data_IF_490425565246
#
_entry.id   IF_490425565246
#
_cell.length_a   1.000
_cell.length_b   1.000
_cell.length_c   1.000
_cell.angle_alpha   90.00
_cell.angle_beta   90.00
_cell.angle_gamma   90.00
#
_symmetry.space_group_name_H-M   'P 1'
#
loop_
_entity.id
_entity.type
_entity.pdbx_description
1 polymer ?
#
# COMPACT_ATOMS: atom_id res chain seq x y z
N UNK A 1 -27.70 -38.20 -18.76
CA UNK A 1 -27.21 -36.92 -19.16
C UNK A 1 -28.40 -36.02 -19.43
N UNK A 2 -28.29 -34.61 -19.17
CA UNK A 2 -29.88 -34.00 -19.36
C UNK A 2 -30.24 -33.72 -21.08
N UNK A 3 -31.04 -34.06 -21.28
CA UNK A 3 -31.36 -33.62 -23.13
C UNK A 3 -30.54 -31.55 -23.19
N UNK A 4 -31.37 -31.28 -22.37
CA UNK A 4 -30.33 -29.66 -22.17
C UNK A 4 -29.02 -29.29 -22.51
N UNK A 5 -28.36 -30.47 -22.00
CA UNK A 5 -26.84 -30.28 -21.68
C UNK A 5 -26.67 -30.94 -23.41
N UNK A 6 -27.07 -31.89 -23.81
CA UNK A 6 -26.37 -32.33 -25.05
C UNK A 6 -26.86 -31.42 -25.92
N UNK A 7 -27.89 -30.84 -26.02
CA UNK A 7 -28.38 -29.46 -27.31
C UNK A 7 -27.25 -28.71 -27.10
N UNK A 8 -27.11 -27.84 -25.84
CA UNK A 8 -26.43 -26.89 -25.47
C UNK A 8 -24.84 -27.27 -25.92
N UNK A 9 -24.43 -28.02 -26.00
CA UNK A 9 -22.74 -28.51 -26.18
C UNK A 9 -22.86 -28.47 -27.94
N UNK A 10 -24.00 -29.00 -28.36
CA UNK A 10 -24.22 -29.30 -29.91
C UNK A 10 -24.00 -27.86 -30.43
N UNK A 11 -24.85 -26.78 -29.65
CA UNK A 11 -24.93 -25.75 -30.16
C UNK A 11 -23.94 -24.73 -30.10
N UNK A 12 -23.12 -24.72 -29.22
CA UNK A 12 -21.63 -24.42 -29.39
C UNK A 12 -20.75 -24.99 -30.60
N UNK A 13 -21.00 -26.39 -30.82
CA UNK A 13 -19.99 -26.86 -31.38
C UNK A 13 -20.29 -27.03 -33.01
N UNK A 14 -21.87 -26.75 -33.52
CA UNK A 14 -22.47 -26.99 -34.58
C UNK A 14 -22.02 -25.56 -35.65
N UNK A 15 -20.59 -25.72 -36.49
CA UNK A 15 -20.05 -24.96 -37.52
C UNK A 15 -20.98 -24.19 -38.57
N UNK A 16 -22.60 -24.55 -38.46
CA UNK A 16 -23.29 -23.85 -39.62
C UNK A 16 -23.59 -22.67 -39.65
N UNK A 17 -22.66 -21.60 -39.11
CA UNK A 17 -22.51 -20.14 -39.47
C UNK A 17 -21.49 -19.33 -39.23
N UNK A 18 -20.22 -18.71 -39.53
CA UNK A 18 -18.83 -18.60 -38.82
C UNK A 18 -19.83 -17.29 -37.88
N UNK A 19 -20.78 -16.98 -37.92
CA UNK A 19 -20.80 -15.18 -37.31
C UNK A 19 -21.60 -15.55 -35.93
N UNK A 20 -22.12 -17.02 -35.73
CA UNK A 20 -22.62 -16.95 -34.26
C UNK A 20 -21.58 -17.28 -33.62
N UNK A 21 -20.39 -18.26 -33.86
CA UNK A 21 -19.86 -18.42 -32.85
C UNK A 21 -18.30 -17.46 -32.78
N UNK A 22 -18.30 -16.18 -34.37
CA UNK A 22 -18.04 -14.98 -34.01
C UNK A 22 -18.10 -14.15 -32.78
N UNK A 23 -19.41 -13.96 -32.66
CA UNK A 23 -20.49 -13.27 -31.72
C UNK A 23 -19.87 -13.74 -30.21
N UNK A 24 -19.80 -15.24 -30.54
CA UNK A 24 -19.95 -15.67 -29.01
C UNK A 24 -18.70 -15.77 -28.52
N UNK A 25 -17.52 -15.80 -29.21
CA UNK A 25 -16.17 -15.67 -28.87
C UNK A 25 -15.78 -13.98 -28.39
N UNK A 26 -16.49 -13.16 -29.35
CA UNK A 26 -16.50 -11.38 -28.79
C UNK A 26 -17.30 -11.24 -27.67
N UNK A 27 -17.97 -11.93 -26.85
CA UNK A 27 -18.53 -11.53 -25.89
C UNK A 27 -17.81 -12.69 -24.44
N UNK A 28 -17.27 -13.53 -25.16
CA UNK A 28 -16.13 -14.17 -24.35
C UNK A 28 -14.63 -13.79 -23.75
N UNK A 29 -14.55 -12.89 -25.17
CA UNK A 29 -13.06 -12.16 -25.35
C UNK A 29 -13.31 -10.54 -24.40
N UNK A 30 -14.39 -10.30 -24.25
CA UNK A 30 -15.47 -8.95 -23.70
C UNK A 30 -15.13 -9.29 -22.30
N UNK A 31 -15.57 -10.85 -21.85
CA UNK A 31 -15.23 -10.70 -20.18
C UNK A 31 -14.62 -11.00 -19.60
N UNK A 32 -13.19 -12.23 -20.96
CA UNK A 32 -11.70 -12.28 -20.36
C UNK A 32 -11.19 -11.13 -19.86
N UNK A 33 -11.07 -10.33 -20.88
CA UNK A 33 -10.65 -8.39 -20.58
C UNK A 33 -11.29 -8.12 -19.53
N UNK A 34 -12.18 -7.71 -19.17
CA UNK A 34 -12.86 -7.49 -18.04
C UNK A 34 -12.46 -7.99 -16.86
N UNK A 35 -12.57 -9.28 -16.88
CA UNK A 35 -11.85 -9.76 -15.73
C UNK A 35 -10.39 -9.81 -15.19
N UNK A 36 -9.53 -9.76 -16.29
CA UNK A 36 -8.23 -9.87 -16.52
C UNK A 36 -7.96 -8.47 -16.18
N UNK A 37 -8.33 -6.87 -16.50
CA UNK A 37 -8.03 -6.26 -16.02
C UNK A 37 -8.05 -5.69 -14.54
N UNK A 38 -8.97 -6.53 -14.12
CA UNK A 38 -9.32 -6.57 -13.07
C UNK A 38 -9.17 -7.12 -11.81
N UNK A 39 -8.48 -8.38 -12.14
CA UNK A 39 -8.16 -9.18 -11.23
C UNK A 39 -6.01 -8.56 -11.38
N UNK A 40 -5.58 -7.99 -12.36
CA UNK A 40 -4.56 -7.29 -12.06
C UNK A 40 -4.36 -6.10 -11.13
N UNK A 41 -5.13 -5.41 -11.53
CA UNK A 41 -5.64 -4.17 -11.01
C UNK A 41 -5.93 -3.94 -9.51
N UNK A 42 -6.47 -5.11 -8.76
CA UNK A 42 -6.69 -5.34 -7.41
C UNK A 42 -5.10 -6.00 -6.75
N UNK A 43 -4.58 -6.99 -7.60
CA UNK A 43 -3.28 -7.54 -7.61
C UNK A 43 -2.03 -6.36 -7.55
N UNK A 44 -1.83 -5.53 -8.35
CA UNK A 44 -1.26 -4.11 -8.37
C UNK A 44 -1.26 -3.41 -6.74
N UNK A 45 -2.91 -2.99 -6.56
CA UNK A 45 -3.26 -2.38 -5.43
C UNK A 45 -2.67 -3.12 -4.07
N UNK A 46 -3.31 -4.57 -4.23
CA UNK A 46 -2.55 -5.41 -2.81
C UNK A 46 -0.92 -5.45 -2.86
N UNK A 47 -0.66 -5.22 -4.04
CA UNK A 47 0.98 -5.24 -4.01
C UNK A 47 1.53 -4.06 -3.59
N UNK A 48 1.13 -3.06 -3.57
CA UNK A 48 1.40 -1.49 -3.29
C UNK A 48 0.99 -1.35 -1.99
N UNK A 49 -0.48 -1.51 -1.34
CA UNK A 49 -0.46 -1.60 -0.23
C UNK A 49 0.29 -2.33 0.88
N UNK A 50 0.81 -3.49 0.61
CA UNK A 50 1.32 -4.32 1.50
C UNK A 50 3.11 -3.79 1.17
N UNK A 51 3.55 -3.30 -0.07
CA UNK A 51 4.78 -2.65 -0.04
C UNK A 51 4.91 -1.68 0.90
N UNK A 52 3.59 -0.37 0.66
CA UNK A 52 3.67 1.31 1.82
C UNK A 52 4.01 0.41 3.05
N UNK A 53 2.66 -0.75 3.35
CA UNK A 53 2.73 -1.23 5.07
C UNK A 53 4.47 -2.05 5.06
N UNK A 54 4.81 -2.44 4.47
CA UNK A 54 6.10 -3.18 5.19
C UNK A 54 7.66 -2.03 5.09
N UNK A 55 7.27 -1.34 4.13
CA UNK A 55 8.45 -0.15 4.40
C UNK A 55 8.24 0.80 5.79
N UNK A 56 6.41 1.35 5.79
CA UNK A 56 6.56 1.83 7.17
C UNK A 56 6.86 0.99 8.35
N UNK A 57 6.31 -0.19 8.31
CA UNK A 57 6.67 -1.51 9.47
C UNK A 57 8.12 -1.00 9.45
N UNK A 58 8.78 -1.57 8.58
CA UNK A 58 10.51 -1.78 8.79
C UNK A 58 11.11 -0.30 9.33
N UNK A 59 10.78 1.16 9.01
CA UNK A 59 11.06 2.27 9.57
C UNK A 59 11.14 2.82 10.78
N UNK A 60 9.97 2.34 11.05
CA UNK A 60 8.91 3.17 12.58
C UNK A 60 8.97 1.88 13.15
N UNK A 61 8.78 3.04 14.71
CA UNK A 61 7.92 2.30 16.10
C UNK A 61 6.74 1.92 15.87
N UNK A 62 6.34 1.11 16.60
CA UNK A 62 5.37 0.16 16.21
C UNK A 62 4.39 1.47 17.14
N UNK A 63 4.48 1.71 18.53
CA UNK A 63 4.08 2.80 19.28
C UNK A 63 4.84 3.52 19.61
N UNK A 64 4.37 5.18 20.33
CA UNK A 64 5.16 6.21 20.01
C UNK A 64 3.82 7.02 21.47
N UNK A 65 4.65 6.78 22.62
CA UNK A 65 4.19 7.17 23.67
C UNK A 65 4.73 8.88 23.68
N UNK A 66 3.49 9.30 23.76
CA UNK A 66 3.89 10.96 24.56
C UNK A 66 3.03 11.47 25.52
N UNK A 67 3.40 12.90 25.64
CA UNK A 67 3.01 13.22 27.43
C UNK A 67 1.98 13.98 26.29
N UNK A 68 0.44 14.12 27.45
CA UNK A 68 -0.39 14.88 26.81
C UNK A 68 -0.38 16.41 26.98
N UNK A 69 -0.28 17.31 26.07
CA UNK A 69 0.00 18.32 26.04
C UNK A 69 1.18 18.47 25.52
N UNK A 70 2.02 17.77 25.01
CA UNK A 70 3.08 18.28 24.42
C UNK A 70 4.56 18.50 25.19
N UNK A 71 5.73 18.97 24.81
CA UNK A 71 7.21 19.18 25.99
C UNK A 71 7.41 17.83 26.23
N UNK A 72 8.75 17.85 26.79
CA UNK A 72 9.60 16.73 27.24
C UNK A 72 8.60 15.68 28.06
N UNK A 73 9.01 14.33 27.94
CA UNK A 73 8.90 13.18 28.81
C UNK A 73 9.38 13.52 30.12
N UNK A 74 8.26 13.91 31.50
CA UNK A 74 9.23 13.98 32.90
C UNK A 74 10.26 13.15 33.26
N UNK A 75 10.08 11.64 33.18
CA UNK A 75 10.85 10.98 33.92
C UNK A 75 11.01 9.98 32.65
N UNK A 76 11.69 9.94 31.81
CA UNK A 76 12.00 8.90 30.99
C UNK A 76 12.50 7.06 30.89
N UNK A 77 13.10 7.51 32.09
CA UNK A 77 14.06 6.07 32.90
C UNK A 77 12.46 5.27 33.42
N UNK A 78 11.68 5.94 34.35
CA UNK A 78 10.71 4.88 34.76
C UNK A 78 9.49 5.19 34.11
N UNK A 79 9.17 6.06 32.83
CA UNK A 79 8.57 5.14 32.09
C UNK A 79 8.75 3.93 30.78
N UNK A 80 9.95 4.13 30.96
CA UNK A 80 10.82 2.89 29.94
C UNK A 80 10.61 1.73 30.41
N UNK A 81 10.80 1.72 31.80
CA UNK A 81 10.50 0.48 32.77
C UNK A 81 9.42 -0.15 32.63
N UNK A 82 8.55 0.87 33.10
CA UNK A 82 6.89 0.95 33.67
C UNK A 82 6.20 -0.28 31.69
N UNK A 83 6.89 0.54 30.91
CA UNK A 83 6.58 0.62 29.40
C UNK A 83 6.87 -0.77 28.95
N UNK A 84 8.15 -1.58 29.58
CA UNK A 84 8.76 -2.90 28.89
C UNK A 84 8.48 -4.02 29.81
N UNK A 85 7.63 -3.98 30.90
CA UNK A 85 6.92 -4.65 31.49
C UNK A 85 5.92 -5.42 30.90
N UNK A 86 5.34 -4.54 29.83
CA UNK A 86 4.37 -4.71 29.11
C UNK A 86 4.05 -5.77 28.55
N UNK A 87 3.21 -7.03 28.64
CA UNK A 87 3.64 -7.82 27.77
C UNK A 87 2.96 -7.40 25.78
N UNK A 88 4.09 -7.87 25.07
CA UNK A 88 3.81 -8.17 23.53
C UNK A 88 5.12 -7.01 23.72
N UNK A 89 5.78 -5.79 24.31
CA UNK A 89 6.72 -5.37 24.23
C UNK A 89 8.18 -5.73 24.51
N UNK A 90 8.47 -5.39 23.08
CA UNK A 90 10.46 -6.00 23.24
C UNK A 90 11.27 -5.20 23.49
N UNK A 91 11.23 -3.88 23.18
CA UNK A 91 11.86 -2.82 23.66
C UNK A 91 11.24 -1.44 23.41
N UNK A 92 11.60 -0.53 24.55
CA UNK A 92 11.65 1.18 24.98
C UNK A 92 12.76 1.75 24.55
N UNK A 93 12.06 2.87 23.68
CA UNK A 93 13.70 3.64 23.35
C UNK A 93 13.58 5.32 23.32
N UNK A 94 13.87 6.36 24.27
CA UNK A 94 14.06 7.15 24.75
C UNK A 94 14.30 8.28 23.41
N UNK A 95 14.06 8.82 22.78
CA UNK A 95 14.04 9.73 21.20
C UNK A 95 13.42 11.37 21.21
N UNK A 96 13.96 12.16 20.40
CA UNK A 96 13.45 13.67 20.25
C UNK A 96 13.83 13.78 18.64
N UNK A 97 12.75 14.17 18.49
CA UNK A 97 12.47 14.90 16.93
C UNK A 97 13.07 16.49 17.24
N UNK A 98 14.12 17.06 16.25
CA UNK A 98 13.96 18.65 16.47
C UNK A 98 14.36 19.19 14.80
N UNK A 99 13.40 19.89 14.33
CA UNK A 99 14.18 20.77 12.79
C UNK A 99 15.60 21.32 13.31
N UNK A 100 16.15 21.74 11.99
CA UNK A 100 17.33 22.01 11.99
C UNK A 100 17.69 22.36 10.86
N UNK A 101 18.29 23.41 10.14
CA UNK A 101 19.11 23.79 9.12
C UNK A 101 20.28 23.32 9.15
N UNK A 102 21.07 22.36 8.23
CA UNK A 102 22.60 22.36 8.50
C UNK A 102 22.76 22.94 7.49
N UNK A 103 23.96 24.03 8.02
CA UNK A 103 24.77 25.09 7.41
C UNK A 103 26.13 24.34 6.88
N UNK A 104 26.50 24.55 6.13
CA UNK A 104 27.98 24.36 6.16
C UNK A 104 28.84 25.09 4.47
N UNK A 105 29.44 25.62 4.62
CA UNK A 105 29.87 26.92 3.76
C UNK A 105 28.95 28.54 3.50
N UNK A 106 28.81 27.78 2.39
CA UNK A 106 27.56 28.51 1.78
C UNK A 106 26.48 27.49 1.63
N UNK A 107 26.41 26.63 1.95
CA UNK A 107 25.11 25.46 1.27
C UNK A 107 24.44 25.17 2.73
N UNK A 108 23.05 24.99 2.46
CA UNK A 108 22.07 24.57 3.77
C UNK A 108 21.07 23.67 3.24
N UNK A 109 20.91 22.52 4.14
CA UNK A 109 20.01 21.79 3.68
C UNK A 109 19.07 21.77 5.52
N UNK A 110 17.96 21.32 5.10
CA UNK A 110 16.69 21.21 5.80
C UNK A 110 16.62 19.27 6.74
N UNK A 111 16.55 19.54 7.52
CA UNK A 111 17.19 18.38 8.38
C UNK A 111 15.85 18.13 9.62
N UNK A 112 15.91 16.87 10.19
CA UNK A 112 15.20 16.25 11.31
C UNK A 112 16.55 15.52 11.94
N UNK A 113 16.92 16.15 13.02
CA UNK A 113 17.52 15.89 14.09
C UNK A 113 17.22 14.61 14.70
N UNK A 114 17.23 13.78 14.97
CA UNK A 114 16.66 12.38 15.38
C UNK A 114 17.16 11.82 16.93
N UNK A 115 17.74 12.54 17.92
CA UNK A 115 18.42 11.74 18.90
C UNK A 115 18.09 10.41 19.70
N UNK A 116 19.25 9.55 19.54
CA UNK A 116 19.76 8.64 20.36
C UNK A 116 20.34 8.16 21.73
N UNK A 117 19.83 7.39 22.48
CA UNK A 117 20.44 7.11 23.39
C UNK A 117 21.64 6.01 22.80
N UNK A 118 22.80 6.20 23.02
CA UNK A 118 23.61 5.16 23.15
C UNK A 118 24.27 4.08 24.07
N UNK A 119 23.36 4.48 25.27
CA UNK A 119 23.62 3.28 26.22
C UNK A 119 22.67 2.17 26.10
N UNK A 120 21.69 2.30 24.70
CA UNK A 120 20.79 1.27 24.60
C UNK A 120 21.28 0.08 23.48
N UNK A 121 20.70 -1.43 23.71
CA UNK A 121 21.45 -1.80 22.77
C UNK A 121 20.96 -1.77 21.31
N UNK A 122 22.25 -1.85 20.56
CA UNK A 122 22.08 -1.89 18.98
C UNK A 122 21.42 -1.98 18.04
N UNK A 123 21.10 -3.22 18.58
CA UNK A 123 19.72 -4.21 17.96
C UNK A 123 18.38 -3.40 18.41
N UNK A 124 17.72 -2.36 19.20
CA UNK A 124 16.83 -1.81 19.39
C UNK A 124 16.66 -0.62 18.45
N UNK A 125 17.80 -0.09 17.66
CA UNK A 125 17.87 1.50 17.08
C UNK A 125 17.70 0.92 15.93
N UNK A 126 16.79 1.62 15.28
CA UNK A 126 16.46 1.32 13.61
C UNK A 126 17.77 2.23 12.71
N UNK A 127 18.60 3.03 13.39
CA UNK A 127 19.94 3.39 12.61
C UNK A 127 20.71 2.22 12.55
N UNK A 128 21.05 1.41 13.33
CA UNK A 128 22.11 0.97 13.16
C UNK A 128 21.82 -0.56 12.28
N UNK A 129 20.84 -0.83 11.41
CA UNK A 129 20.09 -1.56 10.76
C UNK A 129 20.84 -1.21 9.06
N UNK A 130 20.56 0.62 8.97
CA UNK A 130 20.66 1.32 7.43
C UNK A 130 22.48 1.93 7.82
N UNK A 131 23.02 1.65 8.26
CA UNK A 131 24.37 1.86 8.38
C UNK A 131 25.10 2.25 7.10
N UNK A 132 25.79 2.54 6.21
CA UNK A 132 26.74 2.34 5.65
C UNK A 132 28.16 1.64 5.98
N UNK A 133 28.50 0.83 5.30
CA UNK A 133 29.75 0.34 5.72
C UNK A 133 31.13 1.33 6.07
N UNK A 134 31.76 1.20 7.17
CA UNK A 134 32.57 2.11 8.34
C UNK A 134 31.55 2.97 8.94
N UNK A 135 30.66 2.98 9.24
CA UNK A 135 29.65 4.16 10.05
C UNK A 135 29.73 3.69 11.24
N UNK A 136 29.96 4.01 12.18
CA UNK A 136 29.05 3.23 13.59
C UNK A 136 28.30 4.60 14.32
N UNK A 137 27.43 3.59 15.41
CA UNK A 137 26.97 4.79 16.34
C UNK A 137 27.48 4.91 17.29
N UNK A 138 28.51 4.55 17.53
CA UNK A 138 29.62 4.72 19.09
C UNK A 138 30.50 6.12 18.51
N UNK A 139 30.74 6.29 17.00
CA UNK A 139 31.40 7.21 16.78
C UNK A 139 30.24 8.69 16.84
N UNK A 140 28.99 8.75 17.36
CA UNK A 140 28.01 10.30 18.03
C UNK A 140 28.62 10.54 18.92
N UNK A 141 29.39 10.14 20.04
CA UNK A 141 30.27 10.14 21.32
C UNK A 141 31.25 11.64 20.72
N UNK A 142 30.90 12.68 21.53
CA UNK A 142 31.92 13.53 21.74
C UNK A 142 33.41 13.10 21.57
N UNK A 143 34.48 13.78 20.15
CA UNK A 143 35.72 12.85 20.10
C UNK A 143 36.25 14.69 19.34
N UNK A 144 37.69 14.34 19.73
CA UNK A 144 38.72 15.46 19.05
C UNK A 144 38.57 15.67 17.70
N UNK A 145 38.33 17.26 17.03
CA UNK A 145 38.45 17.34 15.89
C UNK A 145 40.06 17.74 15.24
N UNK A 146 39.98 17.33 14.26
CA UNK A 146 41.74 18.02 13.60
C UNK A 146 42.20 19.22 14.52
N UNK A 147 41.62 20.29 14.79
CA UNK A 147 41.40 21.47 15.36
C UNK A 147 41.69 21.51 16.92
N UNK A 148 41.43 20.32 17.47
CA UNK A 148 41.76 20.16 18.48
C UNK A 148 40.33 20.38 19.77
N UNK A 149 39.47 20.58 18.70
CA UNK A 149 37.90 21.31 19.45
C UNK A 149 36.93 19.68 19.50
N UNK A 150 36.12 19.52 20.47
CA UNK A 150 35.85 18.81 21.19
C UNK A 150 34.20 18.49 20.51
N UNK A 151 33.61 18.07 19.60
CA UNK A 151 32.63 18.15 18.75
C UNK A 151 31.81 17.05 18.85
N UNK A 152 30.44 17.14 19.27
CA UNK A 152 29.57 15.79 18.65
C UNK A 152 29.65 15.17 17.39
N UNK A 153 29.27 14.09 17.46
CA UNK A 153 29.15 13.06 15.71
C UNK A 153 27.87 13.37 15.49
N UNK A 154 27.40 13.49 14.05
CA UNK A 154 26.37 13.47 13.50
C UNK A 154 26.64 12.24 12.00
N UNK A 155 25.38 12.11 12.17
CA UNK A 155 25.18 10.43 11.20
C UNK A 155 24.28 11.23 10.40
N UNK A 156 24.64 11.26 8.77
CA UNK A 156 23.59 12.00 7.46
C UNK A 156 22.99 10.59 6.93
N UNK A 157 21.70 11.75 6.42
CA UNK A 157 21.18 10.25 5.28
C UNK A 157 22.31 10.42 3.97
N UNK A 158 22.71 9.65 3.41
CA UNK A 158 23.79 9.61 2.30
C UNK A 158 23.09 11.02 1.09
N UNK A 159 21.47 11.24 1.05
CA UNK A 159 21.20 12.00 0.41
C UNK A 159 21.23 13.32 0.75
N UNK A 160 21.31 13.54 2.01
CA UNK A 160 21.27 14.48 2.80
C UNK A 160 22.65 15.24 2.53
N UNK A 161 23.60 14.52 3.19
CA UNK A 161 25.05 14.67 3.08
C UNK A 161 25.67 15.25 1.53
N UNK A 162 25.19 14.59 0.12
CA UNK A 162 24.87 14.98 -0.95
C UNK A 162 24.60 16.58 -1.71
N UNK A 163 23.38 16.38 -1.01
CA UNK A 163 22.76 17.94 -1.09
C UNK A 163 23.37 19.17 -0.60
N UNK A 164 24.08 18.57 0.82
CA UNK A 164 24.62 19.53 1.46
C UNK A 164 26.11 19.76 1.58
N UNK A 165 26.93 18.71 0.77
CA UNK A 165 27.86 18.52 -0.21
C UNK A 165 28.77 18.30 0.94
N UNK A 166 28.62 17.32 1.90
CA UNK A 166 29.23 17.11 3.26
C UNK A 166 30.15 15.86 2.87
N UNK A 167 31.13 15.46 3.66
CA UNK A 167 31.50 14.29 4.00
C UNK A 167 32.02 13.84 5.12
N UNK A 168 32.83 12.43 5.17
CA UNK A 168 32.90 12.16 6.31
C UNK A 168 34.38 12.77 7.37
N UNK A 169 34.40 13.31 8.54
CA UNK A 169 35.60 14.38 8.51
C UNK A 169 34.85 15.80 9.05
N UNK A 170 34.07 16.23 7.73
CA UNK A 170 33.62 17.50 7.65
C UNK A 170 32.66 18.44 8.92
N UNK A 171 33.17 19.10 9.26
CA UNK A 171 32.24 20.61 10.03
C UNK A 171 30.78 20.86 9.71
N UNK A 172 29.87 20.60 10.16
CA UNK A 172 28.43 21.31 9.87
C UNK A 172 28.00 21.87 11.24
N UNK A 173 27.10 23.11 10.87
CA UNK A 173 26.38 23.50 12.01
C UNK A 173 25.16 23.63 11.93
N UNK A 174 24.30 23.07 12.80
CA UNK A 174 22.67 22.57 12.96
C UNK A 174 22.22 23.76 13.82
N UNK A 175 21.40 24.57 12.79
CA UNK A 175 20.49 25.71 13.13
C UNK A 175 19.31 25.36 13.93
N UNK A 176 18.82 24.73 15.03
CA UNK A 176 17.67 24.66 15.53
C UNK A 176 16.96 25.99 15.67
N UNK A 177 15.67 26.09 15.68
CA UNK A 177 14.80 27.12 16.54
C UNK A 177 14.72 26.45 18.11
N UNK A 178 14.69 27.96 18.98
CA UNK A 178 14.77 27.85 20.44
C UNK A 178 13.80 27.25 20.88
N UNK A 179 13.19 25.97 21.89
CA UNK A 179 12.27 25.58 22.55
C UNK A 179 11.98 26.66 24.33
N UNK A 180 13.11 27.58 24.37
CA UNK A 180 13.19 28.16 25.46
C UNK A 180 12.54 29.84 25.26
N UNK A 181 11.81 29.93 25.38
CA UNK A 181 11.44 31.40 25.13
C UNK A 181 12.05 32.38 25.71
N UNK A 182 13.44 32.66 25.50
CA UNK A 182 14.37 33.61 25.70
C UNK A 182 14.20 34.48 25.17
N UNK A 183 13.13 35.36 24.99
CA UNK A 183 13.05 36.95 24.10
C UNK A 183 13.98 37.51 24.41
N UNK A 184 14.93 37.73 23.20
CA UNK A 184 15.76 38.58 23.11
C UNK A 184 15.62 39.57 22.51
N UNK A 185 15.61 41.06 23.14
CA UNK A 185 15.06 42.59 22.53
C UNK A 185 14.66 42.64 20.92
N UNK A 186 15.09 41.90 20.19
CA UNK A 186 15.28 41.50 18.76
C UNK A 186 14.42 40.27 18.44
N UNK A 187 13.73 39.93 19.08
CA UNK A 187 13.37 37.94 18.85
C UNK A 187 13.51 37.08 19.12
N UNK A 188 13.33 36.03 18.60
CA UNK A 188 13.88 34.64 18.74
C UNK A 188 15.14 34.19 17.94
N UNK A 189 16.20 34.66 18.84
CA UNK A 189 17.68 33.87 18.46
C UNK A 189 17.73 32.69 18.37
N UNK A 190 18.01 31.63 17.01
CA UNK A 190 18.31 30.14 16.90
C UNK A 190 19.42 29.56 17.80
N UNK A 191 19.45 28.98 17.71
CA UNK A 191 20.35 28.51 18.58
C UNK A 191 21.58 27.28 17.32
N UNK A 192 22.54 27.75 17.63
CA UNK A 192 23.45 26.83 16.47
C UNK A 192 24.54 26.01 17.52
N UNK A 193 24.69 25.01 17.19
CA UNK A 193 25.76 23.64 17.85
C UNK A 193 26.22 22.98 16.40
N UNK A 194 28.11 23.19 16.66
CA UNK A 194 28.65 22.52 15.20
C UNK A 194 28.65 20.98 15.66
N UNK A 195 28.80 20.58 14.84
CA UNK A 195 28.77 18.42 14.68
C UNK A 195 30.05 18.03 13.78
N UNK A 196 30.38 17.56 14.24
CA UNK A 196 31.36 16.71 12.75
C UNK A 196 30.97 15.53 12.27
N UNK A 197 30.55 15.31 10.98
CA UNK A 197 30.28 14.38 10.20
C UNK A 197 30.92 12.76 10.46
N UNK A 198 29.92 12.29 11.20
CA UNK A 198 31.31 10.77 11.62
C UNK A 198 30.83 10.10 10.35
N UNK A 199 29.43 9.82 9.86
CA UNK A 199 29.13 8.53 8.64
C UNK A 199 27.62 9.01 7.61
N UNK A 200 27.46 7.94 7.33
CA UNK A 200 26.07 7.95 6.54
C UNK A 200 25.50 6.78 7.06
N UNK A 201 24.26 6.93 6.52
CA UNK A 201 22.90 5.99 6.36
C UNK A 201 22.48 5.99 5.23
N UNK A 202 21.81 4.95 4.85
CA UNK A 202 20.96 4.36 3.45
C UNK A 202 19.97 3.19 3.95
N UNK A 203 18.48 3.85 4.56
CA UNK A 203 17.55 3.53 4.28
C UNK A 203 16.68 2.56 3.60
N UNK A 204 16.86 2.84 2.33
CA UNK A 204 16.20 2.59 1.27
C UNK A 204 14.62 3.32 1.24
N UNK A 205 14.69 4.69 2.32
CA UNK A 205 13.83 5.76 2.44
C UNK A 205 14.42 7.02 1.78
N UNK A 206 13.81 7.69 0.51
CA UNK A 206 14.12 8.69 0.22
C UNK A 206 13.62 9.84 1.25
N UNK A 207 12.82 10.16 1.55
CA UNK A 207 12.23 10.72 2.69
C UNK A 207 13.40 10.33 4.15
N UNK A 208 13.53 9.77 4.16
CA UNK A 208 14.73 9.67 5.56
C UNK A 208 15.92 9.51 4.90
N UNK A 209 16.65 9.25 3.70
CA UNK A 209 17.85 9.49 3.45
C UNK A 209 18.17 11.03 3.05
N UNK A 210 17.29 11.86 2.44
CA UNK A 210 17.22 13.04 2.19
C UNK A 210 17.25 14.22 3.89
N UNK A 211 16.40 13.59 4.78
CA UNK A 211 16.22 14.62 5.57
C UNK A 211 16.68 14.51 6.88
N UNK A 212 16.76 13.30 6.73
CA UNK A 212 17.33 12.72 8.64
C UNK A 212 18.79 12.57 9.12
N UNK A 213 19.00 12.78 10.46
CA UNK A 213 20.08 13.09 10.83
C UNK A 213 20.03 12.28 12.20
N UNK A 214 21.30 11.68 12.42
CA UNK A 214 21.15 10.95 13.62
C UNK A 214 22.13 11.65 14.61
N UNK A 215 21.82 11.74 16.01
CA UNK A 215 22.70 12.53 17.14
C UNK A 215 22.42 12.06 18.19
N UNK A 216 23.42 12.06 18.94
CA UNK A 216 23.50 11.55 20.92
C UNK A 216 22.33 12.05 21.23
N UNK A 217 21.71 12.14 22.61
CA UNK A 217 20.50 12.26 23.82
C UNK A 217 21.18 13.35 24.27
N UNK A 218 22.47 13.20 24.55
CA UNK A 218 23.41 14.06 25.28
C UNK A 218 23.93 15.37 24.03
N UNK A 219 24.19 15.33 23.18
CA UNK A 219 24.19 16.40 22.03
C UNK A 219 22.71 17.02 21.53
N UNK A 220 21.73 16.35 21.92
CA UNK A 220 20.23 17.16 21.71
C UNK A 220 20.00 18.10 22.99
N UNK A 221 20.80 17.50 24.26
CA UNK A 221 20.71 18.20 25.60
C UNK A 221 21.65 19.51 25.43
N UNK A 222 22.33 19.22 24.90
CA UNK A 222 23.29 20.94 24.55
C UNK A 222 23.06 21.40 24.00
N UNK A 223 22.59 21.64 22.67
CA UNK A 223 21.67 22.14 21.36
C UNK A 223 20.14 22.66 21.87
N UNK A 224 19.35 21.80 22.69
CA UNK A 224 18.10 22.64 22.98
C UNK A 224 18.46 23.80 24.25
N UNK A 225 19.50 22.98 25.10
CA UNK A 225 19.68 23.42 26.70
C UNK A 225 18.89 22.74 27.49
N UNK A 226 17.86 21.48 27.02
CA UNK A 226 16.76 20.68 28.13
C UNK A 226 17.68 20.21 28.78
N UNK A 227 17.23 19.96 30.39
CA UNK A 227 17.32 18.55 31.18
C UNK A 227 17.16 17.35 30.59
N UNK A 228 16.20 17.36 30.04
CA UNK A 228 15.50 16.21 29.53
C UNK A 228 14.83 16.16 28.53
N UNK A 229 15.60 16.08 27.06
CA UNK A 229 15.32 16.52 25.64
C UNK A 229 14.33 15.65 25.14
N UNK A 230 14.10 14.10 25.71
CA UNK A 230 12.99 12.88 25.01
C UNK A 230 11.68 13.38 25.19
N UNK A 231 11.35 13.33 23.91
CA UNK A 231 9.50 13.79 23.98
C UNK A 231 9.07 12.80 23.84
N UNK A 232 9.60 11.87 22.86
CA UNK A 232 8.81 10.57 23.00
C UNK A 232 9.31 9.58 23.36
N UNK A 233 8.86 8.40 23.78
CA UNK A 233 9.51 6.71 23.73
C UNK A 233 8.46 6.17 22.71
N UNK A 234 9.45 5.38 21.90
CA UNK A 234 9.31 4.56 20.87
C UNK A 234 9.53 3.42 21.38
N UNK A 235 8.42 2.30 21.16
CA UNK A 235 8.13 0.78 21.54
C UNK A 235 8.06 0.27 20.42
N UNK A 236 8.95 -0.58 20.51
CA UNK A 236 9.25 -2.07 19.81
C UNK A 236 8.19 -2.84 20.55
N UNK A 237 7.68 -3.55 19.21
CA UNK A 237 6.77 -4.86 19.75
C UNK A 237 7.21 -6.31 19.08
N UNK A 238 6.99 -6.99 19.65
CA UNK A 238 6.96 -8.40 19.24
C UNK A 238 6.73 -8.59 17.62
N UNK A 239 4.98 -8.57 18.24
CA UNK A 239 4.38 -8.79 16.69
C UNK A 239 4.01 -7.08 16.35
N UNK A 240 4.65 -6.65 15.09
CA UNK A 240 4.07 -5.56 14.95
C UNK A 240 2.54 -5.43 14.40
N UNK A 241 2.03 -6.14 14.07
CA UNK A 241 0.45 -6.67 14.18
C UNK A 241 -0.44 -6.26 15.13
N UNK A 242 0.11 -6.69 16.61
CA UNK A 242 -0.71 -6.38 17.58
C UNK A 242 -0.52 -4.72 17.95
N UNK A 243 0.30 -4.11 17.85
CA UNK A 243 -0.14 -2.42 18.10
C UNK A 243 -1.57 -2.32 19.00
N UNK A 244 -2.94 -2.77 17.72
CA UNK A 244 -3.57 -1.97 18.57
C UNK A 244 -4.12 -2.68 20.47
N UNK A 245 -4.08 -4.02 20.46
CA UNK A 245 -4.78 -4.55 21.25
C UNK A 245 -3.02 -4.15 22.73
N UNK A 246 -1.75 -4.40 22.26
CA UNK A 246 -1.01 -3.86 23.16
C UNK A 246 -0.97 -1.79 23.93
N UNK A 247 -1.34 -1.10 22.65
CA UNK A 247 -1.35 -0.14 22.28
C UNK A 247 -2.69 -0.05 23.54
N UNK A 248 -3.94 -0.30 23.03
CA UNK A 248 -4.55 -0.29 24.24
C UNK A 248 -4.43 -0.54 25.80
N UNK A 249 -3.94 -1.74 26.18
CA UNK A 249 -3.06 -1.88 27.17
C UNK A 249 -2.29 -0.82 27.86
N UNK A 250 -1.19 -0.64 26.93
CA UNK A 250 -0.18 0.72 27.56
C UNK A 250 -0.95 2.19 27.65
N UNK A 251 -2.41 2.62 27.00
CA UNK A 251 -3.27 3.70 26.88
C UNK A 251 -3.68 3.57 28.91
N UNK A 252 -4.38 1.96 28.90
CA UNK A 252 -4.93 2.03 30.13
C UNK A 252 -4.07 1.92 31.34
N UNK A 253 -2.73 1.66 31.12
CA UNK A 253 -1.44 1.64 32.26
C UNK A 253 -1.19 2.89 32.69
N UNK A 254 -0.70 3.99 31.73
CA UNK A 254 -0.35 5.27 31.31
C UNK A 254 -1.26 6.28 32.22
N UNK A 255 -2.36 5.92 31.58
CA UNK A 255 -3.79 6.87 32.13
C UNK A 255 -3.92 7.91 31.25
N UNK A 256 -4.33 8.94 31.96
CA UNK A 256 -4.23 10.17 30.98
C UNK A 256 -3.18 11.09 30.46
N UNK A 257 -2.69 11.18 31.39
CA UNK A 257 -0.91 11.75 31.76
C UNK A 257 -0.39 11.49 30.27
N UNK A 258 -0.49 10.84 29.35
CA UNK A 258 0.30 10.45 28.23
C UNK A 258 -0.88 9.43 26.96
N UNK A 259 -0.08 10.28 25.97
CA UNK A 259 -1.01 9.18 24.49
C UNK A 259 -0.33 8.14 23.83
N UNK A 260 -0.59 7.77 23.29
CA UNK A 260 -0.41 6.59 23.16
C UNK A 260 -0.66 5.99 21.51
N UNK A 261 0.28 6.97 20.31
CA UNK A 261 0.06 6.65 19.16
C UNK A 261 0.57 5.70 18.49
N UNK A 262 0.15 5.01 17.75
CA UNK A 262 0.42 3.77 16.62
C UNK A 262 0.86 4.58 15.42
N UNK A 263 1.86 3.24 14.94
CA UNK A 263 2.27 3.46 13.58
C UNK A 263 0.96 4.04 12.66
N UNK A 264 -0.46 3.63 12.40
CA UNK A 264 -1.34 3.38 11.64
C UNK A 264 -1.82 4.80 11.73
N UNK A 265 -2.17 5.47 13.19
CA UNK A 265 -3.16 6.68 12.85
C UNK A 265 -1.60 8.19 12.86
N UNK A 266 -0.15 8.09 13.16
CA UNK A 266 0.35 8.69 12.77
C UNK A 266 0.67 8.94 10.81
N UNK A 267 0.36 7.46 10.39
CA UNK A 267 0.03 7.57 8.88
C UNK A 267 -1.10 7.73 8.13
N UNK A 268 -2.22 7.92 8.61
CA UNK A 268 -3.40 8.31 8.44
C UNK A 268 -3.71 8.78 7.23
N UNK A 269 -2.97 10.00 6.89
CA UNK A 269 -3.26 10.91 5.22
C UNK A 269 -2.39 9.84 4.31
N UNK A 270 -1.75 8.86 4.42
CA UNK A 270 -1.04 8.11 3.55
C UNK A 270 -1.76 7.09 2.97
N UNK A 271 -2.83 6.09 4.57
CA UNK A 271 -3.73 5.36 3.93
C UNK A 271 -4.83 6.17 3.76
N UNK A 272 -5.45 7.25 4.40
CA UNK A 272 -6.61 8.09 3.66
C UNK A 272 -6.16 8.22 1.71
N UNK A 273 -5.30 8.32 1.47
CA UNK A 273 -4.48 8.57 0.23
C UNK A 273 -5.02 7.31 -0.62
N UNK A 274 -4.53 5.91 0.09
CA UNK A 274 -4.46 4.83 -0.49
C UNK A 274 -6.24 4.30 -0.37
N UNK A 275 -6.83 4.92 0.43
CA UNK A 275 -8.35 3.97 0.46
C UNK A 275 -9.04 4.86 -0.64
N UNK A 276 -8.69 6.49 -0.55
CA UNK A 276 -9.24 7.48 -1.91
C UNK A 276 -8.88 6.89 -3.46
N UNK A 277 -7.28 6.12 -3.25
CA UNK A 277 -7.27 5.93 -4.48
C UNK A 277 -7.75 4.23 -4.89
N UNK A 278 -8.22 3.42 -4.14
CA UNK A 278 -8.90 2.16 -4.14
C UNK A 278 -11.19 2.66 -4.59
N UNK A 279 -11.55 4.12 -4.36
CA UNK A 279 -12.36 4.54 -4.45
C UNK A 279 -12.09 4.41 -6.17
N UNK A 280 -11.43 5.31 -6.29
CA UNK A 280 -10.91 5.52 -7.64
C UNK A 280 -10.85 4.51 -8.54
N UNK A 281 -10.53 3.76 -8.51
CA UNK A 281 -10.02 2.26 -8.97
C UNK A 281 -11.32 1.69 -9.13
N UNK A 282 -12.41 1.47 -8.22
CA UNK A 282 -13.27 0.94 -7.85
C UNK A 282 -14.58 1.65 -8.57
N UNK A 283 -14.32 2.97 -9.27
CA UNK A 283 -15.23 3.34 -10.18
C UNK A 283 -14.77 3.23 -11.68
N UNK A 284 -13.30 2.90 -12.01
CA UNK A 284 -12.95 3.02 -13.09
C UNK A 284 -13.55 1.25 -13.56
N UNK A 285 -12.95 0.58 -12.97
CA UNK A 285 -13.39 -0.90 -12.86
C UNK A 285 -15.26 -1.19 -13.05
N UNK A 286 -15.74 -0.65 -12.14
CA UNK A 286 -17.31 -0.44 -12.36
C UNK A 286 -17.59 0.00 -13.57
N UNK A 287 -16.86 1.25 -14.32
CA UNK A 287 -16.76 1.13 -15.56
C UNK A 287 -17.34 0.26 -16.37
N UNK A 288 -16.00 -0.14 -16.38
CA UNK A 288 -15.25 -1.83 -17.61
C UNK A 288 -16.64 -2.89 -16.90
N UNK A 289 -16.82 -2.84 -15.96
CA UNK A 289 -17.98 -4.25 -15.95
C UNK A 289 -18.88 -4.00 -16.17
N UNK A 290 -19.77 -2.59 -16.37
CA UNK A 290 -20.73 -2.10 -16.74
C UNK A 290 -20.64 -2.20 -18.42
N UNK A 291 -19.71 -2.14 -19.33
CA UNK A 291 -19.75 -2.17 -20.23
C UNK A 291 -19.05 -3.58 -20.81
N UNK A 292 -18.32 -4.26 -20.15
CA UNK A 292 -18.96 -5.68 -20.41
C UNK A 292 -20.37 -6.22 -20.58
N UNK A 293 -20.67 -5.85 -19.07
CA UNK A 293 -22.21 -6.05 -18.97
C UNK A 293 -22.97 -6.29 -19.99
N UNK A 294 -23.02 -4.36 -20.55
CA UNK A 294 -23.98 -4.82 -21.73
C UNK A 294 -23.44 -5.27 -22.74
N UNK A 295 -22.34 -5.63 -23.52
CA UNK A 295 -21.47 -6.09 -24.48
C UNK A 295 -22.15 -7.37 -24.61
N UNK A 296 -22.46 -8.35 -23.53
CA UNK A 296 -22.96 -9.26 -23.04
C UNK A 296 -24.44 -9.70 -23.50
N UNK A 297 -25.24 -7.88 -22.98
CA UNK A 297 -26.83 -8.54 -23.37
C UNK A 297 -26.29 -7.90 -24.60
N UNK A 298 -26.08 -7.11 -25.88
CA UNK A 298 -26.51 -6.96 -26.92
C UNK A 298 -26.28 -7.89 -27.82
N UNK A 299 -24.86 -8.50 -27.41
CA UNK A 299 -24.58 -9.93 -27.76
C UNK A 299 -25.65 -11.29 -28.04
N UNK A 300 -26.43 -11.66 -27.09
CA UNK A 300 -27.63 -12.35 -26.32
C UNK A 300 -28.59 -12.05 -27.37
N UNK A 301 -29.11 -10.63 -27.34
CA UNK A 301 -29.77 -10.12 -28.28
C UNK A 301 -29.99 -10.52 -29.60
N UNK A 302 -28.59 -10.52 -29.80
CA UNK A 302 -28.61 -10.31 -31.30
C UNK A 302 -28.26 -11.95 -31.81
N UNK A 303 -27.96 -12.96 -30.89
CA UNK A 303 -27.98 -14.24 -31.17
C UNK A 303 -29.34 -14.65 -31.07
N UNK A 304 -30.14 -14.40 -30.21
CA UNK A 304 -31.31 -14.30 -30.32
C UNK A 304 -32.11 -14.11 -31.50
N UNK A 305 -32.10 -13.14 -32.07
CA UNK A 305 -32.73 -12.38 -32.91
C UNK A 305 -31.87 -13.50 -34.58
N UNK A 306 -30.75 -13.56 -34.70
CA UNK A 306 -30.41 -14.86 -35.49
C UNK A 306 -31.07 -15.90 -35.11
N UNK A 307 -31.23 -16.48 -33.87
CA UNK A 307 -31.88 -17.69 -33.48
C UNK A 307 -33.22 -17.84 -33.72
N UNK A 308 -34.27 -16.82 -34.02
CA UNK A 308 -36.05 -16.85 -33.84
C UNK A 308 -36.47 -17.72 -34.86
N UNK A 309 -35.95 -18.28 -36.12
CA UNK A 309 -36.14 -19.58 -36.69
C UNK A 309 -36.46 -20.53 -36.06
N UNK A 310 -35.19 -20.88 -35.57
CA UNK A 310 -34.62 -21.52 -34.80
C UNK A 310 -34.95 -22.19 -33.59
N UNK A 311 -35.68 -21.43 -32.77
CA UNK A 311 -36.46 -21.03 -31.52
C UNK A 311 -37.78 -21.61 -31.53
N UNK A 312 -38.43 -20.92 -32.84
CA UNK A 312 -40.11 -21.13 -33.17
C UNK A 312 -40.09 -22.73 -33.56
N UNK A 313 -39.35 -23.15 -34.53
CA UNK A 313 -39.19 -24.83 -34.88
C UNK A 313 -39.23 -26.02 -33.22
N UNK A 314 -38.32 -25.45 -32.52
CA UNK A 314 -38.24 -25.95 -31.18
C UNK A 314 -40.04 -25.91 -30.43
N UNK A 315 -40.27 -24.47 -30.68
CA UNK A 315 -41.16 -24.70 -29.37
C UNK A 315 -42.59 -25.13 -30.61
N UNK A 316 -42.84 -24.83 -31.63
CA UNK A 316 -43.63 -25.73 -32.59
C UNK A 316 -43.67 -27.40 -32.22
N UNK A 317 -42.31 -28.00 -32.23
CA UNK A 317 -42.06 -29.27 -31.58
C UNK A 317 -42.56 -29.96 -30.13
N UNK A 318 -42.85 -28.56 -29.85
CA UNK A 318 -43.53 -28.77 -28.18
C UNK A 318 -42.27 -28.84 -26.93
N UNK A 319 -41.21 -27.38 -27.38
CA UNK A 319 -40.63 -27.24 -26.14
C UNK A 319 -41.38 -26.23 -25.70
N UNK A 320 -41.04 -26.01 -24.18
CA UNK A 320 -41.75 -25.42 -23.28
C UNK A 320 -41.03 -24.43 -23.15
N UNK A 321 -41.34 -22.60 -22.69
CA UNK A 321 -40.99 -21.70 -22.83
C UNK A 321 -39.77 -21.62 -22.22
N UNK A 322 -39.92 -22.59 -21.04
CA UNK A 322 -38.61 -22.75 -19.77
C UNK A 322 -37.74 -23.42 -19.97
N UNK A 323 -37.94 -24.28 -20.60
CA UNK A 323 -36.53 -25.40 -21.72
C UNK A 323 -35.67 -24.14 -22.38
N UNK A 324 -36.42 -23.38 -23.77
CA UNK A 324 -35.82 -22.41 -24.23
C UNK A 324 -35.39 -21.21 -23.38
N UNK A 325 -36.11 -21.05 -21.96
CA UNK A 325 -35.37 -20.08 -21.03
C UNK A 325 -33.47 -20.51 -20.54
N UNK A 326 -34.28 -21.97 -19.92
CA UNK A 326 -32.73 -22.73 -19.59
C UNK A 326 -31.32 -23.02 -20.78
N UNK A 327 -31.73 -23.01 -21.80
CA UNK A 327 -31.00 -22.99 -22.86
C UNK A 327 -29.83 -21.89 -23.33
N UNK A 328 -31.40 -20.57 -23.01
CA UNK A 328 -29.81 -19.59 -22.89
C UNK A 328 -29.18 -19.35 -22.29
N UNK A 329 -30.27 -19.84 -21.01
CA UNK A 329 -29.48 -19.22 -19.22
C UNK A 329 -27.99 -20.08 -19.43
N UNK A 330 -28.06 -20.99 -19.64
CA UNK A 330 -27.19 -22.25 -19.70
C UNK A 330 -25.76 -21.55 -20.85
N UNK A 331 -26.33 -21.14 -22.06
CA UNK A 331 -25.25 -20.87 -22.80
C UNK A 331 -24.67 -19.47 -22.31
N UNK A 332 -25.31 -18.14 -22.03
CA UNK A 332 -25.03 -17.14 -21.05
C UNK A 332 -23.78 -17.43 -19.98
N UNK A 333 -24.16 -18.39 -19.16
CA UNK A 333 -23.46 -18.88 -17.96
C UNK A 333 -22.05 -19.80 -18.44
N UNK A 334 -21.63 -20.43 -19.77
CA UNK A 334 -20.92 -20.69 -20.54
C UNK A 334 -20.19 -19.83 -20.99
N UNK A 335 -20.41 -18.95 -21.38
CA UNK A 335 -19.79 -17.69 -22.03
C UNK A 335 -18.98 -16.64 -20.60
N UNK A 336 -19.75 -16.67 -19.80
CA UNK A 336 -19.28 -16.40 -18.65
C UNK A 336 -18.05 -16.92 -17.70
N UNK A 337 -18.57 -18.58 -18.07
CA UNK A 337 -17.37 -19.18 -17.29
C UNK A 337 -16.04 -19.02 -17.98
N UNK A 338 -16.17 -19.22 -18.96
CA UNK A 338 -15.26 -19.29 -20.13
C UNK A 338 -14.56 -18.35 -20.01
N UNK A 339 -14.86 -17.04 -20.19
CA UNK A 339 -14.75 -15.67 -20.37
C UNK A 339 -14.03 -15.35 -19.07
N UNK A 340 -14.43 -15.93 -17.57
CA UNK A 340 -13.97 -15.39 -16.36
C UNK A 340 -12.88 -16.27 -15.84
N UNK A 341 -12.94 -17.47 -16.57
CA UNK A 341 -11.66 -18.35 -16.33
C UNK A 341 -10.81 -17.89 -16.77
N UNK A 342 -10.91 -17.83 -18.37
CA UNK A 342 -9.64 -16.83 -19.68
C UNK A 342 -8.82 -16.02 -18.51
N UNK A 343 -10.23 -14.61 -18.20
CA UNK A 343 -9.59 -13.59 -18.09
C UNK A 343 -8.90 -13.55 -16.44
N UNK A 344 -9.35 -14.49 -15.79
CA UNK A 344 -8.74 -14.61 -14.51
C UNK A 344 -7.61 -15.85 -14.74
N UNK A 345 -7.14 -16.00 -15.23
CA UNK A 345 -5.88 -16.86 -15.75
C UNK A 345 -5.10 -16.01 -15.98
N UNK A 346 -5.51 -15.11 -17.18
CA UNK A 346 -4.48 -14.38 -17.41
C UNK A 346 -4.12 -13.40 -16.62
N UNK A 347 -4.98 -12.99 -15.99
CA UNK A 347 -5.09 -11.81 -14.66
C UNK A 347 -3.65 -12.42 -13.94
N UNK A 348 -4.32 -14.03 -13.36
CA UNK A 348 -3.04 -14.48 -12.19
C UNK A 348 -1.78 -14.81 -13.38
N UNK A 349 -1.57 -14.58 -14.23
CA UNK A 349 -0.77 -15.05 -14.94
C UNK A 349 0.67 -13.52 -14.96
N UNK A 350 -0.83 -12.57 -15.58
CA UNK A 350 -0.32 -11.16 -15.32
C UNK A 350 0.82 -10.53 -14.04
N UNK A 351 -0.52 -10.71 -13.12
CA UNK A 351 0.22 -10.74 -11.67
C UNK A 351 1.71 -11.17 -11.27
N UNK A 352 1.84 -12.69 -11.41
CA UNK A 352 3.04 -13.37 -11.04
C UNK A 352 3.72 -12.90 -11.92
N UNK A 353 3.86 -13.29 -13.28
CA UNK A 353 4.80 -12.59 -14.26
C UNK A 353 5.41 -11.10 -14.14
N UNK A 354 4.49 -9.79 -13.62
CA UNK A 354 5.04 -8.60 -13.37
C UNK A 354 5.61 -9.07 -11.93
N UNK A 355 5.32 -9.36 -10.67
CA UNK A 355 5.96 -9.13 -9.74
C UNK A 355 7.17 -10.09 -10.26
N UNK A 356 7.25 -11.28 -10.88
CA UNK A 356 8.84 -11.87 -10.38
C UNK A 356 10.05 -11.26 -11.51
N UNK A 357 9.26 -10.45 -12.84
CA UNK A 357 10.68 -9.93 -13.23
C UNK A 357 10.78 -8.32 -13.49
N UNK A 358 9.53 -8.05 -11.81
CA UNK A 358 10.00 -7.05 -11.78
C UNK A 358 9.82 -5.93 -13.17
N UNK A 359 8.75 -6.05 -14.37
CA UNK A 359 9.01 -5.51 -15.24
C UNK A 359 8.73 -4.17 -16.06
N UNK A 360 8.14 -3.41 -14.16
CA UNK A 360 8.13 -1.77 -14.37
C UNK A 360 8.81 -1.59 -13.29
N UNK A 361 10.23 -1.56 -13.80
CA UNK A 361 11.29 -0.80 -12.39
C UNK A 361 11.20 0.85 -12.74
N UNK A 362 10.88 1.14 -11.23
CA UNK A 362 10.99 2.31 -10.69
C UNK A 362 12.29 2.98 -10.47
N UNK A 363 12.44 4.20 -11.02
CA UNK A 363 13.88 4.75 -10.05
C UNK A 363 13.81 4.96 -8.76
N UNK A 364 14.83 4.18 -7.95
CA UNK A 364 14.68 3.86 -7.20
C UNK A 364 15.06 4.90 -6.01
N UNK A 365 15.56 6.50 -7.07
CA UNK A 365 15.92 7.49 -6.72
C UNK A 365 14.56 8.40 -6.25
N UNK A 366 13.45 8.09 -6.63
CA UNK A 366 12.80 9.03 -6.90
C UNK A 366 11.39 8.41 -5.96
N UNK A 367 11.26 7.21 -6.25
CA UNK A 367 10.15 6.40 -5.59
C UNK A 367 10.11 5.34 -4.37
N UNK A 368 11.33 4.85 -4.18
CA UNK A 368 11.71 4.54 -2.59
C UNK A 368 11.66 2.79 -3.01
N UNK A 369 11.30 2.51 -4.20
CA UNK A 369 10.48 0.89 -4.73
C UNK A 369 10.99 0.92 -5.83
N UNK A 370 11.74 -0.61 -6.11
CA UNK A 370 12.57 -1.07 -6.60
C UNK A 370 11.80 -1.33 -8.07
N UNK A 371 10.52 -1.96 -7.87
CA UNK A 371 9.79 -1.99 -8.70
C UNK A 371 8.25 -2.22 -8.19
N UNK A 372 7.30 -2.33 -9.34
CA UNK A 372 5.74 -2.10 -8.72
C UNK A 372 5.15 -3.36 -8.46
N UNK A 373 5.22 -3.53 -7.00
CA UNK A 373 4.69 -4.94 -6.79
C UNK A 373 3.15 -5.15 -6.97
N UNK A 374 2.94 -6.67 -7.41
CA UNK A 374 1.44 -7.22 -7.56
C UNK A 374 1.48 -8.29 -6.93
N UNK A 375 0.78 -8.36 -6.08
CA UNK A 375 0.31 -9.68 -4.58
C UNK A 375 -0.93 -10.43 -5.20
N UNK A 376 -0.43 -11.15 -5.42
CA UNK A 376 -1.63 -12.64 -6.53
C UNK A 376 -2.35 -12.93 -4.98
N UNK A 377 -3.85 -12.90 -5.03
CA UNK A 377 -4.69 -13.10 -4.02
C UNK A 377 -5.94 -13.83 -4.83
N UNK A 378 -5.64 -15.61 -4.46
CA UNK A 378 -6.96 -16.40 -4.85
C UNK A 378 -8.08 -16.13 -4.16
N UNK A 379 -8.21 -15.29 -3.08
CA UNK A 379 -9.57 -15.07 -2.75
C UNK A 379 -9.84 -13.65 -3.26
N UNK A 380 -9.22 -12.66 -3.82
CA UNK A 380 -9.60 -11.56 -4.51
C UNK A 380 -9.85 -12.28 -5.78
N UNK A 381 -9.09 -12.84 -6.57
CA UNK A 381 -9.41 -13.61 -7.96
C UNK A 381 -10.84 -14.38 -7.93
N UNK A 382 -11.08 -15.15 -6.83
CA UNK A 382 -12.12 -15.68 -6.32
C UNK A 382 -13.48 -15.15 -6.41
N UNK A 383 -13.47 -13.62 -5.44
CA UNK A 383 -14.67 -12.84 -5.68
C UNK A 383 -15.04 -12.23 -7.14
N UNK A 384 -13.55 -11.93 -7.49
CA UNK A 384 -13.77 -11.22 -9.41
C UNK A 384 -14.49 -12.19 -9.95
N UNK A 385 -14.24 -13.86 -10.07
CA UNK A 385 -14.91 -14.74 -10.59
C UNK A 385 -16.23 -14.78 -10.41
N UNK A 386 -16.43 -14.83 -9.19
CA UNK A 386 -17.94 -15.09 -8.75
C UNK A 386 -18.80 -13.64 -8.84
N UNK A 387 -18.35 -12.36 -9.16
CA UNK A 387 -19.31 -11.21 -9.28
C UNK A 387 -19.08 -10.92 -10.85
N UNK A 388 -18.48 -11.94 -11.72
CA UNK A 388 -18.17 -11.41 -13.01
C UNK A 388 -19.40 -12.62 -13.84
N UNK A 389 -19.17 -13.72 -12.81
CA UNK A 389 -20.16 -15.12 -12.82
C UNK A 389 -21.67 -14.25 -13.25
N UNK A 390 -22.01 -13.77 -11.68
CA UNK A 390 -23.36 -13.04 -11.33
C UNK A 390 -23.44 -11.95 -12.38
N UNK A 391 -23.02 -11.12 -12.72
CA UNK A 391 -23.30 -9.95 -13.68
C UNK A 391 -23.71 -10.96 -15.08
N UNK A 392 -22.96 -11.81 -15.10
CA UNK A 392 -23.00 -12.42 -16.68
C UNK A 392 -24.26 -13.18 -16.47
N UNK A 393 -24.83 -13.50 -15.63
CA UNK A 393 -25.93 -14.45 -15.52
C UNK A 393 -27.15 -13.42 -15.31
N UNK A 394 -27.13 -12.33 -14.70
CA UNK A 394 -28.30 -11.39 -14.73
C UNK A 394 -28.34 -10.57 -16.06
N UNK A 395 -26.98 -10.48 -17.26
CA UNK A 395 -27.12 -10.32 -18.00
C UNK A 395 -28.21 -10.76 -19.04
N UNK A 396 -28.06 -12.08 -19.04
CA UNK A 396 -28.33 -13.13 -19.96
C UNK A 396 -29.79 -13.30 -19.62
N UNK A 397 -30.44 -13.07 -18.06
CA UNK A 397 -31.75 -13.37 -18.11
C UNK A 397 -32.97 -12.48 -19.02
N UNK A 398 -32.65 -10.97 -19.83
CA UNK A 398 -33.57 -10.60 -19.86
C UNK A 398 -33.96 -11.25 -21.62
N UNK A 399 -32.54 -11.08 -22.38
CA UNK A 399 -32.49 -12.27 -23.48
C UNK A 399 -33.63 -13.29 -23.29
N UNK A 400 -32.81 -14.18 -22.41
CA UNK A 400 -33.71 -15.61 -22.28
C UNK A 400 -35.03 -15.53 -22.23
N UNK A 401 -35.17 -14.53 -21.10
CA UNK A 401 -36.60 -14.33 -20.69
C UNK A 401 -37.73 -13.59 -22.49
N UNK A 402 -36.97 -13.00 -23.81
CA UNK A 402 -37.55 -12.63 -24.31
C UNK A 402 -37.77 -13.51 -25.37
N UNK A 403 -36.79 -14.26 -25.81
CA UNK A 403 -36.22 -15.61 -26.53
C UNK A 403 -37.88 -16.66 -25.83
N UNK A 404 -38.07 -16.72 -24.97
CA UNK A 404 -38.70 -17.69 -24.09
C UNK A 404 -40.18 -17.33 -24.72
N UNK A 405 -40.51 -16.14 -25.21
CA UNK A 405 -41.70 -15.52 -25.21
C UNK A 405 -42.20 -15.18 -26.78
N UNK A 406 -41.48 -16.03 -27.47
CA UNK A 406 -41.78 -15.89 -29.27
C UNK A 406 -43.00 -16.56 -29.20
N UNK A 407 -43.44 -15.77 -30.80
CA UNK A 407 -44.79 -16.68 -31.15
C UNK A 407 -44.20 -17.60 -31.98
N UNK A 408 -44.29 -19.28 -32.22
CA UNK A 408 -43.96 -19.65 -33.53
C UNK A 408 -44.66 -19.41 -34.29
N UNK A 409 -45.65 -19.19 -34.72
CA UNK A 409 -46.22 -18.63 -35.88
C UNK A 409 -45.87 -17.17 -36.81
N UNK A 410 -45.37 -16.34 -35.80
CA UNK A 410 -44.27 -15.15 -36.13
C UNK A 410 -42.90 -15.52 -36.30
N UNK A 411 -42.33 -16.57 -35.73
CA UNK A 411 -40.91 -16.83 -35.69
C UNK A 411 -40.86 -17.68 -37.23
N UNK A 412 -42.03 -18.48 -37.70
CA UNK A 412 -41.79 -18.71 -38.38
C UNK A 412 -42.16 -17.86 -40.64
N UNK A 413 -43.24 -17.12 -39.97
CA UNK A 413 -43.53 -16.07 -41.24
C UNK A 413 -42.70 -15.43 -41.37
N UNK A 414 -41.58 -14.71 -40.80
CA UNK A 414 -40.51 -13.91 -41.41
C UNK A 414 -39.40 -14.22 -41.05
N UNK A 415 -39.01 -15.81 -41.51
CA UNK A 415 -37.83 -16.20 -41.54
C UNK A 415 -36.98 -16.32 -42.27
#
# INVERSE_FOLDING_TARGET
MSYAWFIAHRYIRARRRATLSIVSALATLGIAVGVWALTAVLAFQSGMEAELQSKILAGTAHLNVLRRGGGPLEDPVALKAGVTQTPGVRSATATTYREALLLSGSRSAAAVLKAVDLTESPDALEATRTLCAGSRLSDLAPSRDADGAELDGILLGKRLAQEANLRVGDRVEALAPQARGELSPFGLLPTTYAFRVVGFFESGLYEYDSAWAYISLDAARRLTGEASPATVLQVTLDNPRAYGAVGAALRAKLGAAYVVEDWATLNRPAFAALNLQRLAFAVVIGLVILVAALNIVTTLVLLVTEKRRDIAILLAMGATPRAILLIFLAQGLAIGLLGALFGGALGAATAVICDRYALIQLDERIYSIASVPFRFSALDTATVLGVALGISLLATIYPAWRAARLNPAEGLRHA
#
